data_IF_361911111193
#
_entry.id   IF_361911111193
#
_cell.length_a   1.000
_cell.length_b   1.000
_cell.length_c   1.000
_cell.angle_alpha   90.00
_cell.angle_beta   90.00
_cell.angle_gamma   90.00
#
_symmetry.space_group_name_H-M   'P 1'
#
loop_
_entity.id
_entity.type
_entity.pdbx_description
1 polymer ?
#
# COMPACT_ATOMS: atom_id res chain seq x y z
N UNK A 1 11.59 -11.55 49.43
CA UNK A 1 10.39 -10.40 49.32
C UNK A 1 10.43 -9.86 48.44
N UNK A 2 10.10 -9.79 47.16
CA UNK A 2 10.02 -8.43 46.41
C UNK A 2 9.24 -7.44 47.13
N UNK A 3 10.27 -5.98 47.25
CA UNK A 3 9.59 -4.93 47.85
C UNK A 3 8.30 -4.66 46.58
N UNK A 4 7.08 -4.65 46.78
CA UNK A 4 5.93 -4.15 46.52
C UNK A 4 6.59 -2.96 45.27
N UNK A 5 7.41 -1.84 46.27
CA UNK A 5 7.36 -0.40 45.43
C UNK A 5 8.75 -0.82 44.61
N UNK A 6 9.56 -1.70 44.85
CA UNK A 6 10.72 -1.93 43.16
C UNK A 6 9.71 -2.34 42.38
N UNK A 7 8.71 -3.33 42.39
CA UNK A 7 7.83 -3.83 41.34
C UNK A 7 7.01 -2.35 40.80
N UNK A 8 6.38 -2.04 41.59
CA UNK A 8 5.75 -0.97 40.85
C UNK A 8 6.43 0.44 40.23
N UNK A 9 7.98 0.14 40.76
CA UNK A 9 8.68 1.27 39.53
C UNK A 9 9.00 0.28 38.64
N UNK A 10 9.21 -0.95 38.62
CA UNK A 10 9.40 -1.64 37.47
C UNK A 10 8.42 -1.41 36.24
N UNK A 11 7.09 -1.72 36.86
CA UNK A 11 5.36 -1.59 35.82
C UNK A 11 5.60 -0.50 35.63
N UNK A 12 6.01 0.74 35.88
CA UNK A 12 5.93 2.28 35.53
C UNK A 12 6.65 2.39 34.16
N UNK A 13 7.93 1.71 34.51
CA UNK A 13 9.15 1.55 33.26
C UNK A 13 8.52 1.43 32.22
N UNK A 14 7.45 0.41 32.32
CA UNK A 14 7.17 -0.41 31.32
C UNK A 14 6.08 0.22 30.48
N UNK A 15 5.36 1.13 30.71
CA UNK A 15 4.57 1.95 30.27
C UNK A 15 4.72 3.40 29.60
N UNK A 16 6.02 3.51 30.09
CA UNK A 16 6.34 4.71 29.14
C UNK A 16 7.13 4.44 27.09
N UNK A 17 6.40 3.32 26.75
CA UNK A 17 7.59 2.75 25.60
C UNK A 17 6.13 3.20 24.49
N UNK A 18 5.05 3.56 24.69
CA UNK A 18 3.87 3.80 23.42
C UNK A 18 4.18 5.57 23.24
N UNK A 19 5.28 5.93 22.71
CA UNK A 19 5.42 7.04 21.92
C UNK A 19 5.63 6.75 20.99
N UNK A 20 5.09 6.78 20.15
CA UNK A 20 4.15 6.81 18.59
C UNK A 20 4.80 7.58 17.75
N UNK A 21 6.38 8.18 17.57
CA UNK A 21 5.62 9.59 16.54
C UNK A 21 5.08 9.81 15.72
N UNK A 22 4.29 9.93 15.36
CA UNK A 22 3.47 10.24 14.54
C UNK A 22 3.82 11.28 13.76
N UNK A 23 4.36 10.47 12.97
CA UNK A 23 4.75 11.95 11.29
C UNK A 23 3.57 11.81 10.66
N UNK A 24 2.69 12.12 10.91
CA UNK A 24 1.35 12.57 10.08
C UNK A 24 1.22 13.31 9.01
N UNK A 25 2.28 14.20 9.05
CA UNK A 25 2.31 15.65 8.24
C UNK A 25 3.30 15.38 7.19
N UNK A 26 3.91 14.68 7.00
CA UNK A 26 4.97 14.19 5.90
C UNK A 26 3.80 13.05 4.93
N UNK A 27 2.79 12.16 5.62
CA UNK A 27 2.22 11.32 4.88
C UNK A 27 0.86 11.81 4.04
N UNK A 28 0.46 13.28 4.32
CA UNK A 28 -0.57 13.69 3.77
C UNK A 28 -0.17 14.44 2.47
N UNK A 29 0.83 14.51 2.14
CA UNK A 29 1.72 15.35 0.82
C UNK A 29 1.92 14.18 0.47
N UNK A 30 2.25 13.01 0.46
CA UNK A 30 2.93 11.44 0.23
C UNK A 30 1.71 10.99 -0.79
N UNK A 31 0.57 11.01 0.04
CA UNK A 31 -0.65 10.62 -0.42
C UNK A 31 -1.58 11.23 -1.57
N UNK A 32 -1.19 12.44 -2.05
CA UNK A 32 -1.29 13.26 -2.98
C UNK A 32 -0.74 12.30 -4.45
N UNK A 33 0.61 12.60 -4.21
CA UNK A 33 1.51 11.89 -4.70
C UNK A 33 1.29 10.85 -5.24
N UNK A 34 1.47 9.87 -4.11
CA UNK A 34 1.09 8.10 -4.69
C UNK A 34 -0.38 8.39 -5.41
N UNK A 35 -1.43 8.73 -5.32
CA UNK A 35 -2.16 8.69 -5.98
C UNK A 35 -2.54 9.32 -7.62
N UNK A 36 -1.66 10.49 -8.05
CA UNK A 36 -1.11 10.69 -9.25
C UNK A 36 -0.48 8.90 -9.77
N UNK A 37 0.31 8.74 -9.10
CA UNK A 37 1.49 7.79 -9.66
C UNK A 37 0.76 6.88 -9.64
N UNK A 38 0.13 6.38 -8.73
CA UNK A 38 -0.92 5.66 -9.13
C UNK A 38 -1.99 5.56 -10.09
N UNK A 39 -2.42 6.36 -10.60
CA UNK A 39 -3.07 6.90 -11.97
C UNK A 39 -2.66 6.45 -13.15
N UNK A 40 -1.05 6.99 -13.19
CA UNK A 40 -0.52 6.82 -14.39
C UNK A 40 -0.08 5.61 -14.31
N UNK A 41 0.27 4.35 -13.16
CA UNK A 41 0.74 3.16 -13.74
C UNK A 41 -0.45 2.40 -14.00
N UNK A 42 -1.55 2.32 -13.43
CA UNK A 42 -2.85 2.36 -14.00
C UNK A 42 -3.14 2.50 -15.47
N UNK A 43 -3.07 3.93 -16.03
CA UNK A 43 -3.57 4.11 -17.32
C UNK A 43 -2.48 3.64 -18.11
N UNK A 44 -0.84 3.53 -17.65
CA UNK A 44 0.59 2.96 -18.81
C UNK A 44 -0.27 0.96 -18.65
N UNK A 45 -0.81 0.53 -17.90
CA UNK A 45 -1.13 -0.79 -17.58
C UNK A 45 -2.39 -0.80 -18.70
N UNK A 46 -3.28 -0.09 -18.90
CA UNK A 46 -4.36 0.17 -19.71
C UNK A 46 -4.20 -0.02 -21.09
N UNK A 47 -2.68 0.76 -21.53
CA UNK A 47 -2.40 0.92 -22.76
C UNK A 47 -1.48 -0.62 -22.80
N UNK A 48 -0.76 -0.66 -22.42
CA UNK A 48 -0.15 -1.99 -22.56
C UNK A 48 -1.31 -2.83 -22.59
N UNK A 49 -2.43 -3.33 -22.17
CA UNK A 49 -3.15 -3.98 -22.47
C UNK A 49 -4.17 -3.77 -23.87
N UNK A 50 -4.39 -2.72 -23.96
CA UNK A 50 -4.41 -2.35 -25.25
C UNK A 50 -3.65 -3.08 -26.56
N UNK A 51 -2.65 -2.44 -26.53
CA UNK A 51 -1.01 -3.00 -27.18
C UNK A 51 -0.85 -4.82 -26.99
N UNK A 52 -1.87 -5.19 -26.50
CA UNK A 52 -1.20 -6.66 -26.30
C UNK A 52 -0.64 -7.27 -25.87
N UNK A 53 0.32 -5.74 -24.54
CA UNK A 53 1.18 -6.57 -23.84
C UNK A 53 1.18 -6.87 -22.30
N UNK A 54 0.29 -8.17 -22.14
CA UNK A 54 -0.15 -8.76 -21.66
C UNK A 54 0.81 -8.61 -20.03
N UNK A 55 2.05 -8.63 -20.16
CA UNK A 55 2.17 -9.35 -18.62
C UNK A 55 2.75 -7.24 -18.59
N UNK A 56 3.23 -6.64 -19.16
CA UNK A 56 4.03 -5.28 -18.85
C UNK A 56 2.60 -4.69 -17.98
N UNK A 57 1.09 -5.05 -18.73
CA UNK A 57 -0.39 -4.45 -17.91
C UNK A 57 -0.20 -5.03 -16.97
N UNK A 58 -0.04 -6.43 -16.45
CA UNK A 58 -0.55 -6.97 -15.25
C UNK A 58 0.67 -6.19 -14.19
N UNK A 59 1.94 -5.97 -14.44
CA UNK A 59 3.44 -5.51 -13.64
C UNK A 59 2.59 -3.77 -13.17
N UNK A 60 2.03 -3.33 -14.27
CA UNK A 60 1.76 -1.95 -14.46
C UNK A 60 0.48 -2.08 -13.12
N UNK A 61 -0.10 -3.02 -13.36
CA UNK A 61 -1.93 -2.93 -12.57
C UNK A 61 -1.20 -3.19 -11.28
N UNK A 62 -0.41 -4.07 -10.90
CA UNK A 62 0.28 -4.12 -9.53
C UNK A 62 0.82 -3.72 -8.84
N UNK A 63 1.64 -2.61 -9.88
CA UNK A 63 2.40 -1.58 -9.45
C UNK A 63 1.37 -0.43 -8.73
N UNK A 64 0.23 0.04 -9.49
CA UNK A 64 -0.85 0.78 -9.04
C UNK A 64 -1.47 0.55 -7.50
N UNK A 65 -1.61 -0.68 -7.77
CA UNK A 65 -2.18 -1.34 -6.08
C UNK A 65 -1.33 -1.19 -5.04
N UNK A 66 -0.11 -1.45 -5.35
CA UNK A 66 1.05 -1.16 -4.44
C UNK A 66 1.11 0.25 -3.94
N UNK A 67 1.60 0.90 -4.75
CA UNK A 67 1.48 2.51 -4.72
C UNK A 67 0.35 3.09 -3.53
N UNK A 68 -1.00 2.65 -3.25
CA UNK A 68 -2.13 3.31 -2.95
C UNK A 68 -3.49 1.52 -2.96
N UNK A 69 -3.15 0.55 -1.99
CA UNK A 69 -3.39 -0.29 -1.66
C UNK A 69 -5.11 -0.21 -1.42
N UNK A 70 -4.98 1.07 -0.62
CA UNK A 70 -6.97 1.29 0.07
C UNK A 70 -7.46 2.22 -0.99
N UNK A 71 -7.14 2.73 -2.47
CA UNK A 71 -7.81 3.01 -3.02
C UNK A 71 -9.06 2.37 -3.92
N UNK A 72 -9.94 2.38 -4.48
CA UNK A 72 -10.60 1.90 -5.31
C UNK A 72 -10.17 1.81 -6.34
N UNK A 73 -9.10 2.44 -6.86
CA UNK A 73 -8.39 2.34 -7.81
C UNK A 73 -7.55 0.96 -7.55
N UNK A 74 -7.22 0.24 -6.87
CA UNK A 74 -6.40 -0.67 -6.75
C UNK A 74 -7.35 -1.77 -6.59
N UNK A 75 -8.32 -2.04 -6.47
CA UNK A 75 -9.25 -3.20 -6.57
C UNK A 75 -9.64 -3.21 -8.03
N UNK A 76 -9.97 -1.68 -9.16
CA UNK A 76 -9.44 -2.03 -10.52
C UNK A 76 -8.52 -2.39 -11.20
N UNK A 77 -7.27 -2.13 -10.36
CA UNK A 77 -6.33 -2.62 -10.83
C UNK A 77 -6.05 -4.34 -10.98
N UNK A 78 -5.76 -4.70 -9.62
CA UNK A 78 -6.32 -5.91 -9.51
C UNK A 78 -6.81 -6.54 -10.81
N UNK A 79 -8.16 -6.49 -10.50
CA UNK A 79 -9.55 -6.81 -11.39
C UNK A 79 -8.65 -6.80 -13.17
N UNK A 80 -8.06 -5.74 -13.15
CA UNK A 80 -7.54 -5.48 -14.70
C UNK A 80 -6.50 -6.72 -15.03
N UNK A 81 -5.82 -7.13 -14.13
CA UNK A 81 -4.67 -7.63 -14.33
C UNK A 81 -4.74 -8.75 -14.35
N UNK A 82 -6.27 -9.57 -13.63
CA UNK A 82 -6.97 -10.72 -13.70
C UNK A 82 -7.30 -10.95 -14.99
N UNK A 83 -7.90 -9.54 -15.29
CA UNK A 83 -8.49 -9.99 -16.64
C UNK A 83 -7.98 -10.16 -18.20
N UNK A 84 -6.38 -9.47 -17.75
CA UNK A 84 -5.57 -9.73 -18.94
C UNK A 84 -4.93 -11.12 -18.39
N UNK A 85 -4.64 -11.54 -17.72
CA UNK A 85 -4.36 -13.14 -17.48
C UNK A 85 -5.05 -13.88 -18.13
N UNK A 86 -6.78 -13.66 -17.74
CA UNK A 86 -7.68 -14.66 -18.86
C UNK A 86 -7.86 -14.83 -19.64
N UNK A 87 -7.44 -13.20 -20.47
CA UNK A 87 -7.45 -13.33 -22.03
C UNK A 87 -5.93 -13.99 -22.89
N UNK A 88 -5.32 -14.22 -21.71
CA UNK A 88 -4.24 -14.15 -22.40
C UNK A 88 -4.13 -16.51 -22.46
N UNK A 89 -5.30 -17.01 -21.60
CA UNK A 89 -5.51 -18.00 -21.02
C UNK A 89 -6.14 -18.90 -21.91
N UNK A 90 -7.21 -17.85 -22.59
CA UNK A 90 -8.32 -18.12 -23.64
C UNK A 90 -7.82 -17.82 -25.15
#
# INVERSE_FOLDING_TARGET
MINLKKFFFVLVFFLSSCSGNQEKVESIVKEDDLDLQMIAAYQEGVKALEDGDIYYAAKKFNEAELLYPQSEWAAKAILMAAYGYYTQAY
#
